data_IF_383468271159
#
_entry.id   IF_383468271159
#
_cell.length_a   1.000
_cell.length_b   1.000
_cell.length_c   1.000
_cell.angle_alpha   90.00
_cell.angle_beta   90.00
_cell.angle_gamma   90.00
#
_symmetry.space_group_name_H-M   'P 1'
#
loop_
_entity.id
_entity.type
_entity.pdbx_description
1 polymer ?
#
# COMPACT_ATOMS: atom_id res chain seq x y z
N UNK A 1 -32.69 -35.45 -13.59
CA UNK A 1 -30.96 -34.92 -13.31
C UNK A 1 -29.95 -34.81 -15.10
N UNK A 2 -30.08 -35.66 -15.98
CA UNK A 2 -29.08 -34.94 -16.87
C UNK A 2 -29.03 -33.83 -17.12
N UNK A 3 -30.68 -33.21 -17.55
CA UNK A 3 -31.55 -32.23 -17.66
C UNK A 3 -30.76 -30.81 -17.17
N UNK A 4 -31.06 -30.93 -15.71
CA UNK A 4 -30.27 -30.05 -15.01
C UNK A 4 -28.94 -29.62 -14.87
N UNK A 5 -27.90 -30.79 -15.22
CA UNK A 5 -26.98 -30.79 -15.23
C UNK A 5 -26.24 -29.74 -16.33
N UNK A 6 -26.78 -30.33 -17.68
CA UNK A 6 -26.63 -29.26 -19.04
C UNK A 6 -27.40 -28.19 -18.88
N UNK A 7 -28.36 -27.44 -18.30
CA UNK A 7 -28.42 -26.16 -17.43
C UNK A 7 -27.62 -25.48 -17.06
N UNK A 8 -26.81 -26.34 -16.04
CA UNK A 8 -25.68 -25.52 -15.01
C UNK A 8 -24.33 -25.41 -15.91
N UNK A 9 -24.30 -26.31 -17.11
CA UNK A 9 -22.92 -26.39 -17.65
C UNK A 9 -23.13 -25.40 -19.09
N UNK A 10 -24.27 -24.80 -19.03
CA UNK A 10 -24.90 -24.03 -20.29
C UNK A 10 -24.83 -22.91 -19.81
N UNK A 11 -25.15 -22.51 -18.08
CA UNK A 11 -24.70 -21.19 -17.57
C UNK A 11 -23.45 -20.84 -17.09
N UNK A 12 -23.37 -21.98 -16.59
CA UNK A 12 -21.26 -21.25 -16.47
C UNK A 12 -20.40 -21.45 -17.50
N UNK A 13 -21.09 -21.77 -18.88
CA UNK A 13 -20.27 -21.28 -20.20
C UNK A 13 -20.25 -19.89 -20.43
N UNK A 14 -21.71 -19.64 -20.69
CA UNK A 14 -22.14 -18.55 -20.76
C UNK A 14 -21.45 -17.07 -19.85
N UNK A 15 -21.72 -17.70 -18.72
CA UNK A 15 -20.51 -16.90 -17.54
C UNK A 15 -19.84 -16.44 -17.44
N UNK A 16 -18.81 -17.59 -18.26
CA UNK A 16 -17.69 -17.92 -17.98
C UNK A 16 -16.46 -16.98 -19.23
N UNK A 17 -17.53 -17.55 -20.62
CA UNK A 17 -17.52 -16.50 -21.96
C UNK A 17 -17.79 -14.80 -21.59
N UNK A 18 -18.79 -14.48 -20.84
CA UNK A 18 -18.78 -13.47 -20.72
C UNK A 18 -17.34 -13.03 -19.92
N UNK A 19 -17.53 -13.42 -18.77
CA UNK A 19 -16.14 -12.73 -17.86
C UNK A 19 -14.69 -13.19 -18.78
N UNK A 20 -14.83 -13.32 -19.61
CA UNK A 20 -13.41 -13.66 -20.29
C UNK A 20 -13.71 -12.39 -21.59
N UNK A 21 -14.54 -12.63 -22.05
CA UNK A 21 -14.99 -11.16 -23.20
C UNK A 21 -15.18 -10.03 -22.35
N UNK A 22 -15.03 -9.77 -21.06
CA UNK A 22 -14.99 -8.54 -20.56
C UNK A 22 -13.84 -8.43 -20.45
N UNK A 23 -13.02 -7.29 -21.19
CA UNK A 23 -11.31 -7.03 -20.96
C UNK A 23 -11.45 -6.71 -19.31
N UNK A 24 -10.36 -7.11 -18.73
CA UNK A 24 -10.13 -6.84 -17.38
C UNK A 24 -9.81 -5.62 -17.69
N UNK A 25 -10.94 -4.67 -17.13
CA UNK A 25 -10.56 -3.29 -16.70
C UNK A 25 -9.11 -2.78 -15.94
N UNK A 26 -7.76 -2.50 -16.33
CA UNK A 26 -7.03 -2.33 -15.04
C UNK A 26 -7.56 -1.81 -14.12
N UNK A 27 -7.60 -2.54 -12.80
CA UNK A 27 -7.79 -1.89 -11.77
C UNK A 27 -6.57 -1.00 -11.17
N UNK A 28 -6.16 -0.01 -12.07
CA UNK A 28 -5.78 1.56 -11.51
C UNK A 28 -6.83 1.82 -11.08
N UNK A 29 -6.90 1.48 -9.11
CA UNK A 29 -7.79 2.30 -8.50
C UNK A 29 -7.76 1.60 -7.21
N UNK A 30 -6.50 1.05 -6.89
CA UNK A 30 -5.82 1.20 -5.85
C UNK A 30 -4.70 2.50 -5.79
N UNK A 31 -4.76 3.60 -5.90
CA UNK A 31 -4.45 4.50 -5.36
C UNK A 31 -4.85 4.21 -3.77
N UNK A 32 -3.42 3.03 -3.41
CA UNK A 32 -3.28 2.82 -2.03
C UNK A 32 -3.51 3.85 -1.32
N UNK A 33 -4.59 4.76 -0.76
CA UNK A 33 -4.72 5.29 0.30
C UNK A 33 -4.28 4.70 1.33
N UNK A 34 -3.26 4.00 1.42
CA UNK A 34 -1.88 4.52 2.41
C UNK A 34 -1.93 5.85 2.72
N UNK A 35 -2.54 6.33 3.69
CA UNK A 35 -2.01 7.38 4.24
C UNK A 35 -0.34 7.66 4.14
N UNK A 36 -0.06 8.27 3.73
CA UNK A 36 1.42 7.75 3.48
C UNK A 36 2.31 8.34 4.53
N UNK A 37 2.31 7.12 5.20
CA UNK A 37 2.70 7.37 7.21
C UNK A 37 4.28 7.57 6.91
N UNK A 38 4.23 9.10 7.22
CA UNK A 38 5.90 9.30 7.06
C UNK A 38 6.45 8.74 8.31
N UNK A 39 7.37 8.15 7.98
CA UNK A 39 8.35 7.67 8.64
C UNK A 39 8.88 8.43 9.73
N UNK A 40 8.01 8.64 11.19
CA UNK A 40 9.05 9.07 12.01
C UNK A 40 9.92 8.23 12.90
N UNK A 41 11.06 9.41 12.96
CA UNK A 41 12.08 8.44 13.74
C UNK A 41 12.17 9.79 15.04
N UNK A 42 12.77 8.80 16.23
CA UNK A 42 12.69 9.50 17.54
C UNK A 42 14.15 10.12 17.62
N UNK A 43 14.13 11.28 18.33
CA UNK A 43 15.56 12.35 18.12
C UNK A 43 16.44 11.42 19.35
N UNK A 44 17.54 11.10 19.57
CA UNK A 44 18.68 10.63 20.46
C UNK A 44 19.01 11.74 21.46
N UNK A 45 19.00 12.80 20.86
CA UNK A 45 19.35 14.10 21.87
C UNK A 45 18.20 14.67 22.85
N UNK A 46 17.16 14.95 22.33
CA UNK A 46 15.78 15.12 22.69
C UNK A 46 14.89 14.52 23.24
N UNK A 47 14.31 13.22 22.54
CA UNK A 47 13.79 12.30 22.33
C UNK A 47 12.25 13.19 21.75
N UNK A 48 11.97 13.95 21.25
CA UNK A 48 10.75 14.15 19.95
C UNK A 48 11.11 13.42 18.54
N UNK A 49 9.68 13.17 18.45
CA UNK A 49 9.15 12.51 16.90
C UNK A 49 9.17 13.57 16.04
N UNK A 50 10.11 12.98 14.95
CA UNK A 50 10.16 14.15 13.80
C UNK A 50 9.94 13.13 12.40
N UNK A 51 9.26 13.79 11.73
CA UNK A 51 9.48 13.21 10.18
C UNK A 51 10.98 12.34 10.23
N UNK A 52 11.28 11.77 9.25
CA UNK A 52 12.53 10.71 9.02
C UNK A 52 13.17 11.63 7.93
N UNK A 53 12.83 11.97 7.32
CA UNK A 53 13.24 13.47 6.09
C UNK A 53 13.57 14.65 6.39
N UNK A 54 13.15 14.96 7.93
CA UNK A 54 14.16 16.07 8.13
C UNK A 54 14.84 15.58 9.42
N UNK A 55 14.86 14.31 9.89
CA UNK A 55 16.32 13.85 10.85
C UNK A 55 17.64 13.80 10.03
N UNK A 56 18.18 14.34 10.57
CA UNK A 56 20.14 13.99 10.18
C UNK A 56 19.98 12.57 11.40
N UNK A 57 21.05 11.72 10.74
CA UNK A 57 21.96 10.36 10.99
C UNK A 57 22.87 10.82 11.46
N UNK A 58 22.91 10.55 12.73
CA UNK A 58 24.47 11.11 13.07
C UNK A 58 25.29 9.64 13.60
N UNK A 59 26.78 9.05 14.25
CA UNK A 59 27.18 8.08 15.01
C UNK A 59 26.58 7.67 15.92
N UNK A 60 25.41 8.33 16.59
CA UNK A 60 24.49 7.94 17.81
C UNK A 60 23.11 7.78 17.52
N UNK A 61 23.04 8.08 16.30
CA UNK A 61 21.82 7.82 15.45
C UNK A 61 20.91 9.34 15.01
N UNK A 62 19.35 9.07 15.04
CA UNK A 62 18.97 9.92 14.42
C UNK A 62 18.82 11.35 14.89
N UNK A 63 18.99 12.30 14.55
CA UNK A 63 19.18 13.99 15.60
C UNK A 63 18.08 15.41 14.68
N UNK A 64 17.39 15.73 15.25
CA UNK A 64 16.84 17.01 14.88
C UNK A 64 17.49 18.35 14.75
N UNK A 65 17.62 19.08 13.51
CA UNK A 65 18.10 20.22 13.10
C UNK A 65 18.41 21.02 14.04
N UNK A 66 17.59 21.40 15.20
CA UNK A 66 17.90 22.10 16.15
C UNK A 66 18.99 22.08 17.22
N UNK A 67 19.76 20.11 17.11
CA UNK A 67 20.66 19.96 17.38
C UNK A 67 21.72 19.86 16.60
N UNK A 68 21.75 20.07 15.65
CA UNK A 68 22.98 20.01 14.66
C UNK A 68 23.93 20.80 14.59
N UNK A 69 23.62 22.04 14.91
CA UNK A 69 24.53 23.21 15.34
C UNK A 69 25.53 23.15 16.73
N UNK A 70 25.57 21.65 17.31
CA UNK A 70 26.23 21.49 18.62
C UNK A 70 27.65 20.97 18.38
N UNK A 71 27.81 20.52 17.30
CA UNK A 71 28.86 19.22 16.95
C UNK A 71 29.90 20.14 16.18
#
# INVERSE_FOLDING_TARGET
MARLILILCAIGAVWLVLRRALPRRPVDDKADKRAAFTPTVRCHVCGAYLDRRLARHDTRGYCCQSHDESA
#
